data_IF_060980964938
#
_entry.id   IF_060980964938
#
_cell.length_a   1.000
_cell.length_b   1.000
_cell.length_c   1.000
_cell.angle_alpha   90.00
_cell.angle_beta   90.00
_cell.angle_gamma   90.00
#
_symmetry.space_group_name_H-M   'P 1'
#
loop_
_entity.id
_entity.type
_entity.pdbx_description
1 polymer ?
#
# COMPACT_ATOMS: atom_id res chain seq x y z
N UNK A 1 -14.78 -16.07 -11.86
CA UNK A 1 -14.54 -15.08 -13.24
C UNK A 1 -12.60 -14.83 -13.31
N UNK A 2 -11.89 -14.84 -14.01
CA UNK A 2 -10.84 -14.35 -13.89
C UNK A 2 -10.80 -13.02 -14.36
N UNK A 3 -9.52 -12.38 -13.63
CA UNK A 3 -9.45 -10.85 -13.83
C UNK A 3 -7.72 -10.45 -13.83
N UNK A 4 -7.73 -9.84 -14.99
CA UNK A 4 -6.27 -9.69 -16.17
C UNK A 4 -6.19 -8.48 -15.12
N UNK A 5 -4.52 -8.53 -14.61
CA UNK A 5 -4.24 -7.43 -13.99
C UNK A 5 -3.38 -6.69 -14.97
N UNK A 6 -3.22 -5.33 -15.17
CA UNK A 6 -2.90 -4.29 -16.06
C UNK A 6 -1.68 -3.55 -15.13
N UNK A 7 -0.23 -3.13 -16.05
CA UNK A 7 0.17 -1.86 -14.93
C UNK A 7 -0.13 -0.97 -16.21
N UNK A 8 -0.42 0.56 -15.75
CA UNK A 8 -0.70 2.02 -16.92
C UNK A 8 0.26 2.20 -16.73
N UNK A 9 0.93 2.71 -15.30
CA UNK A 9 2.52 3.62 -15.26
C UNK A 9 3.45 2.78 -14.62
N UNK A 10 4.13 2.25 -14.76
CA UNK A 10 5.05 1.55 -13.89
C UNK A 10 5.74 2.31 -13.47
N UNK A 11 5.63 3.70 -13.05
CA UNK A 11 7.05 4.46 -12.37
C UNK A 11 6.15 4.46 -10.69
N UNK A 12 4.67 5.02 -10.89
CA UNK A 12 4.06 4.97 -10.03
C UNK A 12 3.70 3.78 -9.41
N UNK A 13 3.64 2.42 -9.67
CA UNK A 13 3.47 1.40 -9.41
C UNK A 13 5.13 0.73 -8.53
N UNK A 14 5.73 1.39 -8.93
CA UNK A 14 6.87 1.05 -8.22
C UNK A 14 7.33 2.10 -6.77
N UNK A 15 6.25 3.55 -6.97
CA UNK A 15 6.30 3.81 -5.69
C UNK A 15 5.38 3.51 -4.67
N UNK A 16 4.09 2.93 -4.98
CA UNK A 16 3.52 1.82 -4.24
C UNK A 16 4.02 0.91 -3.64
N UNK A 17 4.53 0.27 -4.61
CA UNK A 17 5.23 -1.20 -4.00
C UNK A 17 6.16 -0.88 -3.14
N UNK A 18 6.80 -0.04 -3.61
CA UNK A 18 7.76 0.82 -2.35
C UNK A 18 7.39 1.33 -1.07
N UNK A 19 6.52 2.39 -0.90
CA UNK A 19 5.60 2.48 0.11
C UNK A 19 5.06 1.31 0.91
N UNK A 20 4.33 0.31 -0.03
CA UNK A 20 4.01 -0.76 0.55
C UNK A 20 4.63 -2.05 1.37
N UNK A 21 5.64 -2.39 0.64
CA UNK A 21 6.32 -3.40 0.37
C UNK A 21 7.89 -3.57 1.10
N UNK A 22 8.34 -2.21 0.74
CA UNK A 22 9.66 -1.46 1.57
C UNK A 22 9.87 -1.65 3.10
N UNK A 23 11.66 -1.49 3.58
CA UNK A 23 11.65 -1.79 4.61
C UNK A 23 11.24 -0.73 5.52
N UNK A 24 10.71 0.52 5.01
CA UNK A 24 10.48 1.54 6.00
C UNK A 24 9.08 0.94 6.82
N UNK A 25 9.37 1.26 7.68
CA UNK A 25 7.65 1.23 8.54
C UNK A 25 6.42 2.58 8.67
N UNK A 26 7.51 3.18 8.83
CA UNK A 26 6.59 5.05 9.04
C UNK A 26 5.67 5.15 7.56
N UNK A 27 5.86 5.00 6.16
CA UNK A 27 5.41 5.14 5.30
C UNK A 27 4.25 4.39 5.11
N UNK A 28 4.47 2.96 5.18
CA UNK A 28 3.17 2.30 5.54
C UNK A 28 2.05 2.41 6.40
N UNK A 29 2.68 2.71 7.60
CA UNK A 29 1.73 2.94 9.18
C UNK A 29 1.30 4.22 8.45
N UNK A 30 1.75 5.34 7.77
CA UNK A 30 0.93 6.64 7.42
C UNK A 30 -0.28 6.42 6.22
N UNK A 31 0.04 5.88 5.32
CA UNK A 31 -0.81 4.78 4.24
C UNK A 31 -2.13 4.16 4.48
N UNK A 32 -2.00 3.28 5.87
CA UNK A 32 -2.97 2.26 6.12
C UNK A 32 -4.10 3.48 7.46
N UNK A 33 -2.97 4.14 8.26
CA UNK A 33 -3.83 5.38 9.07
C UNK A 33 -4.51 6.08 7.80
N UNK A 34 -4.53 6.52 6.99
CA UNK A 34 -5.21 7.53 5.83
C UNK A 34 -5.98 6.76 5.19
N UNK A 35 -6.23 5.36 4.85
CA UNK A 35 -7.11 4.90 3.80
C UNK A 35 -7.62 3.82 5.17
N UNK A 36 -7.50 3.69 6.18
CA UNK A 36 -8.10 2.70 7.21
C UNK A 36 -9.43 3.28 7.67
N UNK A 37 -10.59 2.78 7.01
CA UNK A 37 -11.99 3.29 7.71
C UNK A 37 -12.30 2.60 9.16
N UNK A 38 -11.30 1.70 9.50
CA UNK A 38 -11.66 1.21 10.62
C UNK A 38 -10.52 -0.26 11.19
N UNK A 39 -9.24 0.57 11.18
CA UNK A 39 -7.87 -0.66 11.40
C UNK A 39 -7.86 -0.93 12.69
N UNK A 40 -8.48 -2.01 13.43
CA UNK A 40 -8.46 -2.26 15.33
C UNK A 40 -7.39 -2.17 15.76
N UNK A 41 -6.23 -2.65 14.90
CA UNK A 41 -5.31 -3.36 15.59
C UNK A 41 -3.37 -2.46 14.70
N UNK A 42 -3.27 -1.23 15.11
CA UNK A 42 -2.06 -0.87 14.15
C UNK A 42 -0.64 -0.62 15.09
N UNK A 43 -0.90 -1.11 16.61
CA UNK A 43 -0.21 -0.70 17.66
C UNK A 43 -0.27 -2.03 18.13
N UNK A 44 -0.40 -3.34 17.96
CA UNK A 44 -0.54 -4.05 18.92
C UNK A 44 1.31 -5.14 18.85
#
# INVERSE_FOLDING_TARGET
>A
TLIQVTVENAMEADSVFEMLMGDEVEPRRNFIMDNALFVKNLDI
#
